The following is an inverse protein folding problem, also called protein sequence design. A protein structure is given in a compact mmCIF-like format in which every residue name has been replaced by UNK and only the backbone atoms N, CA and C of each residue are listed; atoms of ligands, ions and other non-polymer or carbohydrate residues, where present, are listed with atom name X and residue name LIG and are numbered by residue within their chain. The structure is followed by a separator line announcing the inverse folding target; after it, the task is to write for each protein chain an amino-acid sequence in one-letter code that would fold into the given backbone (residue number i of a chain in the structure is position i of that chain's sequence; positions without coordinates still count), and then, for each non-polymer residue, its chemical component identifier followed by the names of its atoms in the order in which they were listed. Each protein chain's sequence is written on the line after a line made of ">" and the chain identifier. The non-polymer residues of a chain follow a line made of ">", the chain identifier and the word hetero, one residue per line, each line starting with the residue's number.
data_IF_672100797882
#
_entry.id   IF_672100797882
#
_cell.length_a   1.000
_cell.length_b   1.000
_cell.length_c   1.000
_cell.angle_alpha   90.00
_cell.angle_beta   90.00
_cell.angle_gamma   90.00
#
_symmetry.space_group_name_H-M   'P 1'
#
loop_
_entity.id
_entity.type
_entity.pdbx_description
1 polymer ?
#
# COMPACT_ATOMS: atom_id res chain seq x y z
N UNK A 1 0.72 -10.72 -3.07
CA UNK A 1 -0.73 -10.84 -3.64
C UNK A 1 -0.10 -9.22 -4.59
N UNK A 2 -0.63 -9.63 -5.94
CA UNK A 2 -1.06 -8.25 -6.26
C UNK A 2 -2.44 -8.30 -7.20
N UNK A 3 -3.17 -7.23 -6.60
CA UNK A 3 -4.73 -6.91 -7.17
C UNK A 3 -4.30 -5.37 -7.86
N UNK A 4 -5.07 -5.31 -9.05
CA UNK A 4 -5.03 -3.92 -10.06
C UNK A 4 -6.55 -3.17 -9.77
N UNK A 5 -6.66 -2.33 -9.72
CA UNK A 5 -8.25 -1.48 -9.22
C UNK A 5 -8.90 -2.20 -10.74
N UNK A 6 -10.14 -2.24 -10.17
CA UNK A 6 -11.45 -2.99 -10.95
C UNK A 6 -11.63 -3.78 -10.82
N UNK A 7 -10.30 -5.09 -10.38
CA UNK A 7 -11.11 -6.44 -10.14
C UNK A 7 -12.02 -6.49 -9.26
N UNK A 8 -12.76 -7.86 -9.73
CA UNK A 8 -13.88 -7.77 -8.69
C UNK A 8 -13.82 -8.84 -7.36
N UNK A 9 -13.73 -8.32 -6.00
CA UNK A 9 -12.99 -8.26 -4.67
C UNK A 9 -14.15 -8.80 -4.05
N UNK A 10 -15.40 -9.30 -4.50
CA UNK A 10 -16.57 -10.00 -3.57
C UNK A 10 -16.50 -11.53 -3.52
N UNK A 11 -15.21 -12.30 -3.45
CA UNK A 11 -15.17 -13.60 -3.34
C UNK A 11 -13.57 -13.51 -2.81
N UNK A 12 -13.03 -12.87 -2.10
CA UNK A 12 -11.92 -12.72 -1.66
C UNK A 12 -11.92 -13.04 0.01
N UNK A 13 -10.73 -13.58 0.06
CA UNK A 13 -10.80 -13.96 1.51
C UNK A 13 -9.23 -13.83 2.37
N UNK A 14 -9.16 -14.01 3.89
CA UNK A 14 -8.41 -13.37 4.22
C UNK A 14 -7.07 -14.82 3.79
N UNK A 15 -6.00 -14.68 3.43
CA UNK A 15 -4.94 -15.47 3.40
C UNK A 15 -4.17 -16.17 4.44
N UNK A 16 -4.55 -17.36 3.97
CA UNK A 16 -3.98 -18.44 5.55
C UNK A 16 -2.65 -18.82 4.81
N UNK A 17 -2.19 -19.26 6.59
CA UNK A 17 -0.37 -19.69 6.60
C UNK A 17 0.20 -18.54 5.54
N UNK A 18 0.47 -17.40 5.28
CA UNK A 18 1.72 -16.92 4.80
C UNK A 18 3.18 -16.53 6.02
N UNK A 19 3.92 -16.91 5.13
CA UNK A 19 5.17 -16.15 6.39
C UNK A 19 5.53 -15.56 5.09
N UNK A 20 5.84 -13.29 5.22
CA UNK A 20 6.24 -12.95 4.38
C UNK A 20 5.41 -12.97 3.32
N UNK A 21 4.98 -11.29 3.78
CA UNK A 21 3.48 -11.06 3.60
C UNK A 21 3.21 -9.71 2.46
N UNK A 22 3.47 -9.31 0.70
CA UNK A 22 3.84 -8.19 0.18
C UNK A 22 2.19 -8.05 -0.51
N UNK A 23 1.19 -7.36 -0.37
CA UNK A 23 0.57 -7.05 -0.96
C UNK A 23 0.76 -5.52 -1.96
N UNK A 24 0.59 -5.71 -3.38
CA UNK A 24 0.67 -4.83 -4.29
C UNK A 24 -0.50 -4.45 -4.86
N UNK A 25 -1.09 -3.03 -4.61
CA UNK A 25 -2.26 -2.71 -4.76
C UNK A 25 -2.04 -1.25 -6.52
N UNK A 26 -2.01 -1.94 -7.32
CA UNK A 26 -1.90 -0.52 -8.87
C UNK A 26 -2.82 -0.56 -9.21
N UNK A 27 -2.68 0.58 -10.15
CA UNK A 27 -3.48 1.52 -11.04
C UNK A 27 -4.50 2.39 -10.04
N UNK A 28 -4.12 2.39 -8.97
CA UNK A 28 -4.82 3.58 -8.07
C UNK A 28 -4.60 4.93 -8.53
N UNK A 29 -5.93 5.44 -10.07
CA UNK A 29 -5.23 6.14 -10.28
C UNK A 29 -6.45 7.11 -10.06
N UNK A 30 -7.33 6.62 -9.22
CA UNK A 30 -8.96 7.86 -9.25
C UNK A 30 -9.30 7.89 -7.67
N UNK A 31 -9.66 8.55 -7.13
CA UNK A 31 -10.25 8.69 -5.52
C UNK A 31 -11.17 7.84 -5.43
N UNK A 32 -11.78 7.59 -6.45
CA UNK A 32 -13.31 6.09 -6.43
C UNK A 32 -12.37 4.72 -6.07
N UNK A 33 -11.39 4.40 -6.27
CA UNK A 33 -10.54 3.64 -6.45
C UNK A 33 -10.34 3.11 -4.65
N UNK A 34 -9.96 4.63 -3.88
CA UNK A 34 -9.86 4.36 -2.42
C UNK A 34 -10.63 3.74 -1.46
N UNK A 35 -12.10 3.62 -1.42
CA UNK A 35 -12.67 2.52 -0.69
C UNK A 35 -12.42 1.23 -0.72
N UNK A 36 -12.41 0.64 -2.38
CA UNK A 36 -11.85 -0.46 -2.55
C UNK A 36 -10.48 -0.68 -2.52
N UNK A 37 -9.69 0.20 -2.48
CA UNK A 37 -8.25 -0.48 -1.77
C UNK A 37 -8.10 -0.55 -0.19
N UNK A 38 -8.70 -0.16 0.44
CA UNK A 38 -9.08 -0.30 1.44
C UNK A 38 -9.61 -1.57 1.88
N UNK A 39 -10.87 -1.90 1.78
CA UNK A 39 -11.54 -2.80 1.92
C UNK A 39 -10.65 -4.12 0.87
N UNK A 40 -10.34 -4.04 0.24
CA UNK A 40 -8.89 -5.23 -0.31
C UNK A 40 -7.92 -5.57 0.36
N UNK A 41 -7.52 -4.74 0.70
CA UNK A 41 -6.23 -4.77 2.06
C UNK A 41 -6.82 -5.52 3.42
N UNK A 42 -8.04 -4.83 3.52
CA UNK A 42 -8.73 -5.21 4.85
C UNK A 42 -8.68 -6.87 4.83
N UNK A 43 -9.73 -7.52 3.81
CA UNK A 43 -9.98 -8.89 3.75
C UNK A 43 -9.05 -9.57 2.99
N UNK A 44 -7.55 -9.47 2.62
CA UNK A 44 -6.87 -9.96 1.99
C UNK A 44 -6.13 -10.41 3.21
N UNK A 45 -5.76 -9.34 4.62
CA UNK A 45 -4.71 -9.48 5.54
C UNK A 45 -4.71 -10.53 6.20
N UNK A 46 -3.87 -11.54 6.24
CA UNK A 46 -2.94 -12.32 6.76
C UNK A 46 -2.56 -12.25 8.55
N UNK A 47 -3.08 -13.12 8.97
CA UNK A 47 -3.35 -13.24 10.64
C UNK A 47 -2.41 -12.32 11.18
N UNK A 48 -0.98 -12.05 10.74
CA UNK A 48 0.02 -11.28 11.36
C UNK A 48 -0.04 -10.05 10.46
N UNK A 49 -1.09 -9.59 10.02
CA UNK A 49 -0.76 -8.37 9.19
C UNK A 49 0.29 -8.66 8.24
N UNK A 50 0.52 -7.56 6.97
CA UNK A 50 1.46 -7.47 6.00
C UNK A 50 3.03 -6.74 6.27
N UNK A 51 3.39 -7.53 5.96
CA UNK A 51 5.17 -6.91 6.13
C UNK A 51 5.31 -5.81 5.21
N UNK A 52 4.75 -5.74 4.07
CA UNK A 52 5.27 -5.25 3.17
C UNK A 52 3.93 -4.58 1.84
N UNK A 53 3.37 -3.15 1.98
CA UNK A 53 2.25 -2.38 1.08
C UNK A 53 2.76 -1.78 -0.15
N UNK A 54 2.60 -1.93 -1.02
CA UNK A 54 2.81 -1.67 -2.15
C UNK A 54 2.22 -0.80 -3.42
N UNK A 55 2.10 0.40 -3.57
CA UNK A 55 1.28 1.06 -4.38
C UNK A 55 2.23 1.68 -5.85
N UNK A 56 2.14 0.92 -6.71
CA UNK A 56 2.52 1.38 -7.88
C UNK A 56 2.33 1.65 -8.74
N UNK A 57 2.54 2.79 -9.71
CA UNK A 57 2.03 3.80 -10.14
C UNK A 57 0.35 4.61 -9.48
N UNK A 58 0.82 4.77 -8.46
CA UNK A 58 -0.42 5.30 -7.46
C UNK A 58 -0.37 7.29 -8.50
N UNK A 59 -1.58 7.30 -8.78
CA UNK A 59 -1.56 8.99 -9.29
C UNK A 59 -2.62 9.39 -8.25
N UNK A 60 -2.63 9.08 -7.08
CA UNK A 60 -3.35 9.52 -6.20
C UNK A 60 -2.85 11.25 -5.45
N UNK A 61 -3.73 12.41 -5.43
CA UNK A 61 -3.14 13.54 -4.79
C UNK A 61 -2.71 13.48 -3.03
N UNK A 62 -1.44 14.31 -3.16
CA UNK A 62 -1.04 13.95 -0.96
C UNK A 62 -2.92 13.54 -0.56
N UNK A 63 -3.13 14.03 -0.11
CA UNK A 63 -4.43 14.62 0.27
C UNK A 63 -4.88 13.48 0.29
N UNK A 64 -5.31 12.74 -0.90
CA UNK A 64 -5.91 11.11 -0.94
C UNK A 64 -4.81 10.40 -0.96
N UNK A 65 -3.58 10.55 -0.70
CA UNK A 65 -2.48 9.19 -0.17
C UNK A 65 -2.56 9.46 1.29
N UNK A 66 -3.18 10.39 1.95
CA UNK A 66 -2.97 10.12 3.50
C UNK A 66 -4.28 9.98 4.02
N UNK A 67 -5.55 10.38 3.48
CA UNK A 67 -6.86 10.08 3.55
C UNK A 67 -6.99 8.28 3.09
N UNK A 68 -6.07 7.69 2.20
CA UNK A 68 -6.03 6.27 2.28
C UNK A 68 -5.19 5.34 3.10
N UNK A 69 -4.30 6.13 4.00
CA UNK A 69 -3.35 5.36 4.93
C UNK A 69 -4.04 5.45 6.12
N UNK A 70 -4.85 6.82 6.60
CA UNK A 70 -5.98 7.05 7.84
C UNK A 70 -7.08 6.28 7.84
N UNK A 71 -7.58 5.67 6.16
CA UNK A 71 -8.74 4.66 6.02
C UNK A 71 -8.12 3.42 6.14
N UNK A 72 -6.73 3.29 6.09
CA UNK A 72 -6.08 1.72 5.87
C UNK A 72 -6.25 1.37 7.66
N UNK A 73 -5.72 2.50 8.00
CA UNK A 73 -5.73 2.10 9.97
C UNK A 73 -7.13 2.09 10.17
N UNK A 74 -7.70 2.89 9.89
CA UNK A 74 -8.88 2.47 10.65
C UNK A 74 -9.76 0.95 10.03
N UNK A 75 -9.43 1.18 9.08
CA UNK A 75 -10.08 -0.92 8.88
C UNK A 75 -9.09 -1.67 9.45
N UNK A 76 -8.49 -1.44 10.14
CA UNK A 76 -7.07 -2.47 11.07
C UNK A 76 -6.07 -2.93 10.39
N UNK A 77 -6.15 -2.70 8.66
CA UNK A 77 -4.71 -2.81 8.69
C UNK A 77 -3.68 -2.96 8.87
N UNK A 78 -2.78 -3.80 9.13
CA UNK A 78 -1.00 -3.81 9.72
C UNK A 78 -0.35 -3.86 9.32
N UNK A 79 1.15 -3.34 8.71
CA UNK A 79 2.17 -3.28 8.11
C UNK A 79 3.02 -2.57 8.88
N UNK A 80 3.90 -4.13 9.16
CA UNK A 80 4.96 -4.72 10.28
C UNK A 80 6.33 -4.08 9.34
N UNK A 81 6.94 -3.73 8.18
CA UNK A 81 7.68 -3.06 7.78
C UNK A 81 7.56 -1.90 7.04
N UNK A 82 6.81 -2.08 5.68
CA UNK A 82 7.28 -0.59 4.56
C UNK A 82 6.08 -0.64 4.27
N UNK A 83 5.51 0.98 3.71
CA UNK A 83 4.77 1.09 2.93
C UNK A 83 5.18 1.74 1.46
N UNK A 84 5.22 1.26 0.17
CA UNK A 84 5.94 1.77 -0.96
C UNK A 84 5.25 2.51 -1.76
N UNK A 85 5.06 4.01 -2.30
CA UNK A 85 4.74 4.46 -3.39
C UNK A 85 5.34 4.81 -4.59
N UNK A 86 4.80 4.59 -5.85
CA UNK A 86 5.23 5.33 -6.88
C UNK A 86 6.55 6.98 -6.74
N UNK A 87 7.08 7.20 -7.36
CA UNK A 87 7.84 8.75 -7.33
C UNK A 87 6.80 9.77 -7.60
N UNK A 88 5.90 9.11 -9.07
CA UNK A 88 5.00 10.08 -9.23
C UNK A 88 4.32 10.62 -8.76
N UNK A 89 3.76 9.87 -7.30
CA UNK A 89 2.81 9.53 -6.18
C UNK A 89 3.88 11.39 -5.52
N UNK A 90 4.86 10.62 -5.18
CA UNK A 90 6.12 10.99 -4.20
C UNK A 90 6.78 12.98 -5.21
N UNK A 91 6.51 13.28 -6.35
CA UNK A 91 6.78 14.09 -7.04
C UNK A 91 5.82 15.28 -6.68
N UNK A 92 4.68 14.69 -6.17
CA UNK A 92 3.53 16.33 -6.11
C UNK A 92 3.18 16.34 -4.41
N UNK A 93 4.06 15.19 -3.51
CA UNK A 93 3.64 14.82 -2.33
C UNK A 93 4.79 15.51 -1.23
N UNK A 94 4.46 16.62 -0.38
CA UNK A 94 4.58 16.84 0.46
C UNK A 94 5.48 15.44 1.68
N UNK A 95 6.59 14.89 1.48
CA UNK A 95 6.93 14.35 2.32
C UNK A 95 6.46 14.35 3.87
N UNK A 96 6.62 15.19 4.20
CA UNK A 96 6.64 15.79 5.89
C UNK A 96 5.19 15.29 6.06
N UNK A 97 4.55 15.88 4.88
CA UNK A 97 3.07 15.78 5.25
C UNK A 97 2.49 14.43 5.87
N UNK A 98 3.09 13.42 4.32
CA UNK A 98 2.52 11.83 4.44
C UNK A 98 3.15 11.17 5.90
N UNK A 99 4.52 11.65 6.00
CA UNK A 99 5.19 11.08 7.50
C UNK A 99 4.13 11.92 8.77
N UNK A 100 3.64 12.59 9.15
CA UNK A 100 3.23 13.37 10.15
C UNK A 100 1.86 12.38 9.88
N UNK A 101 1.23 12.20 8.65
CA UNK A 101 0.01 11.01 8.49
C UNK A 101 -0.27 10.06 8.92
N UNK A 102 1.33 8.78 8.44
CA UNK A 102 1.92 7.82 9.33
C UNK A 102 1.94 7.70 10.75
N UNK A 103 2.40 8.95 10.99
CA UNK A 103 2.63 9.14 12.80
C UNK A 103 1.32 9.14 13.32
N UNK A 104 0.28 9.98 12.56
CA UNK A 104 -1.10 10.63 13.42
C UNK A 104 -1.49 9.31 13.43
N UNK A 105 -1.67 8.55 12.16
CA UNK A 105 -2.77 7.05 11.75
C UNK A 105 -2.25 6.06 13.29
N UNK A 106 -1.22 5.99 13.35
CA UNK A 106 -0.76 4.82 13.99
C UNK A 106 -0.68 3.28 13.46
N UNK A 107 -0.55 3.33 12.19
CA UNK A 107 0.08 2.43 11.16
C UNK A 107 1.64 2.09 11.74
N UNK A 108 2.08 1.42 12.40
CA UNK A 108 2.85 0.98 13.07
C UNK A 108 4.08 0.44 12.07
N UNK A 109 4.21 0.83 11.30
CA UNK A 109 5.16 0.48 9.97
C UNK A 109 6.88 0.68 10.68
N UNK A 110 7.61 0.19 11.35
CA UNK A 110 8.97 -0.29 11.65
C UNK A 110 10.26 0.56 10.83
N UNK A 111 9.33 -0.02 9.22
CA UNK A 111 10.55 0.31 8.44
C UNK A 111 10.53 1.85 7.91
N UNK A 112 9.30 2.51 7.93
CA UNK A 112 8.34 3.54 7.21
C UNK A 112 8.00 3.52 5.80
N UNK A 113 7.93 4.74 5.33
CA UNK A 113 7.12 5.35 3.66
C UNK A 113 8.62 5.62 2.76
N UNK A 114 8.50 4.76 1.93
CA UNK A 114 9.36 4.72 0.80
C UNK A 114 8.81 5.20 -0.35
N UNK A 115 9.86 5.70 -1.20
CA UNK A 115 9.15 6.37 -2.52
C UNK A 115 10.16 5.55 -2.84
N UNK A 116 9.57 5.13 -4.48
CA UNK A 116 10.62 4.32 -5.62
C UNK A 116 10.18 4.61 -7.28
N UNK A 117 10.96 4.89 -7.63
CA UNK A 117 11.01 5.38 -9.04
C UNK A 117 10.07 3.77 -10.05
N UNK A 118 8.86 4.56 -10.33
CA UNK A 118 8.10 3.67 -11.25
C UNK A 118 7.80 3.59 -12.90
N UNK A 119 8.08 2.89 -13.36
CA UNK A 119 7.34 2.31 -14.81
C UNK A 119 7.94 0.82 -15.58
N UNK A 120 9.14 0.32 -14.75
CA UNK A 120 9.62 -0.86 -15.36
C UNK A 120 10.04 -1.44 -14.27
N UNK A 121 10.54 -1.46 -13.19
CA UNK A 121 11.50 -2.66 -12.74
C UNK A 121 10.23 -3.27 -11.89
N UNK A 122 9.07 -3.04 -11.33
CA UNK A 122 8.14 -4.38 -10.69
C UNK A 122 7.69 -5.26 -11.53
N UNK A 123 7.81 -5.60 -12.87
CA UNK A 123 8.44 -5.85 -14.11
C UNK A 123 9.29 -7.31 -13.52
N UNK A 124 10.22 -7.01 -12.94
CA UNK A 124 11.89 -7.02 -12.60
C UNK A 124 12.09 -8.02 -11.32
N UNK A 125 11.15 -7.86 -10.59
CA UNK A 125 11.60 -7.79 -9.25
C UNK A 125 11.08 -9.78 -8.98
N UNK A 126 12.12 -10.35 -9.94
CA UNK A 126 12.16 -12.09 -9.77
C UNK A 126 13.81 -11.52 -8.33
N UNK A 127 13.27 -11.57 -7.54
CA UNK A 127 14.09 -11.93 -6.04
C UNK A 127 15.45 -11.21 -5.78
N UNK A 128 15.53 -10.35 -5.52
CA UNK A 128 16.71 -9.70 -5.40
C UNK A 128 16.90 -8.82 -4.21
N UNK A 129 17.39 -9.11 -2.99
CA UNK A 129 18.10 -8.76 -1.73
C UNK A 129 19.41 -8.03 -2.38
N UNK A 130 18.92 -6.85 -1.27
CA UNK A 130 19.57 -5.90 -1.24
C UNK A 130 20.08 -5.28 0.03
N UNK A 131 21.24 -5.25 0.93
CA UNK A 131 21.83 -5.69 2.00
C UNK A 131 21.81 -4.10 2.93
#
# INVERSE_FOLDING_TARGET
>A
VHVAAGTDTSSLAPIQNVVNSRLVLSQLQDPDHLPWAVRTAATLQPPSGYDDLVFPSCRLTPAQLCQLLEDLNGAGVRVEEEIMVSAAAAATTDKKLVEDALTRSGLECKGGLLWFQDDDELSSFQGGYYW
#
